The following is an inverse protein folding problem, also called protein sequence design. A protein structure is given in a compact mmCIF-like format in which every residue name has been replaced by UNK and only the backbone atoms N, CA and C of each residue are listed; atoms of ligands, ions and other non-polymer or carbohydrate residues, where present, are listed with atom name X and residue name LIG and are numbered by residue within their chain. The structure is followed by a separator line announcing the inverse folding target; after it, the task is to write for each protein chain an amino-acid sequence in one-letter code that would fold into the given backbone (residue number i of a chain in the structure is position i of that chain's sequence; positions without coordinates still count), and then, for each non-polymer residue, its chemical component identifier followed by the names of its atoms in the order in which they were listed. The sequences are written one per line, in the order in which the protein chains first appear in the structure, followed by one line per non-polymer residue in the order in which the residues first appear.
data_IF_531021769419
#
_entry.id   IF_531021769419
#
_cell.length_a   1.000
_cell.length_b   1.000
_cell.length_c   1.000
_cell.angle_alpha   90.00
_cell.angle_beta   90.00
_cell.angle_gamma   90.00
#
_symmetry.space_group_name_H-M   'P 1'
#
loop_
_entity.id
_entity.type
_entity.pdbx_description
1 polymer ?
#
# COMPACT_ATOMS: atom_id res chain seq x y z
N UNK A 1 -3.84 2.44 17.66
CA UNK A 1 -2.76 2.42 17.26
C UNK A 1 -3.09 2.84 15.45
N UNK A 2 -2.49 3.47 14.67
CA UNK A 2 -2.74 3.67 13.49
C UNK A 2 -1.11 3.29 12.90
N UNK A 3 -1.52 2.48 12.17
CA UNK A 3 -0.44 1.22 11.72
C UNK A 3 -0.22 1.46 10.01
N UNK A 4 0.86 2.05 9.49
CA UNK A 4 1.00 1.73 8.25
C UNK A 4 2.10 0.68 8.19
N UNK A 5 1.89 -0.29 7.00
CA UNK A 5 2.36 -1.20 5.97
C UNK A 5 2.92 -0.65 4.52
N UNK A 6 4.51 -1.23 4.78
CA UNK A 6 5.24 -1.03 3.91
C UNK A 6 5.73 -2.10 3.02
N UNK A 7 5.38 -2.36 1.80
CA UNK A 7 5.43 -3.22 1.24
C UNK A 7 5.89 -3.17 -0.42
N UNK A 8 7.23 -3.48 -1.37
CA UNK A 8 6.67 -3.21 -2.59
C UNK A 8 6.31 -4.43 -3.47
N UNK A 9 5.10 -4.82 -3.31
CA UNK A 9 3.73 -5.87 -3.68
C UNK A 9 2.89 -4.59 -4.47
N UNK A 10 2.26 -5.82 -5.54
CA UNK A 10 0.73 -5.42 -5.90
C UNK A 10 -0.13 -6.50 -4.54
N UNK A 11 -0.37 -5.58 -3.57
CA UNK A 11 -1.26 -5.76 -3.05
C UNK A 11 -2.79 -6.71 -3.12
N UNK A 12 -3.32 -6.25 -4.63
CA UNK A 12 -4.58 -6.80 -4.35
C UNK A 12 -4.23 -7.86 -5.27
N UNK A 13 -3.29 -7.83 -6.43
CA UNK A 13 -3.31 -9.35 -7.31
C UNK A 13 -2.17 -10.37 -6.86
N UNK A 14 -1.03 -10.27 -6.14
CA UNK A 14 -0.05 -10.96 -5.56
C UNK A 14 -1.25 -11.93 -4.82
N UNK A 15 -0.11 -13.02 -4.26
CA UNK A 15 -0.30 -14.08 -3.88
C UNK A 15 -0.36 -13.17 -1.85
N UNK A 16 -0.97 -14.26 -1.51
CA UNK A 16 -0.72 -13.84 0.20
C UNK A 16 0.21 -14.04 0.75
N UNK A 17 0.62 -12.91 1.37
CA UNK A 17 2.39 -13.31 2.23
C UNK A 17 1.96 -13.34 4.14
N UNK A 18 3.12 -13.27 4.44
CA UNK A 18 2.62 -13.01 5.90
C UNK A 18 2.21 -11.51 6.15
N UNK A 19 3.20 -10.61 5.48
CA UNK A 19 2.43 -9.26 5.43
C UNK A 19 0.69 -8.52 5.49
N UNK A 20 -0.08 -9.41 5.13
CA UNK A 20 -1.39 -9.80 4.85
C UNK A 20 -2.08 -10.70 6.10
N UNK A 21 -1.56 -11.25 6.71
CA UNK A 21 -1.88 -11.90 7.83
C UNK A 21 -1.38 -11.26 8.90
N UNK A 22 -0.53 -10.71 9.04
CA UNK A 22 0.22 -9.54 10.63
C UNK A 22 -0.73 -8.08 10.18
N UNK A 23 -1.12 -7.76 9.11
CA UNK A 23 -1.96 -6.26 8.59
C UNK A 23 -3.18 -6.71 9.13
N UNK A 24 -3.74 -7.60 9.19
CA UNK A 24 -5.40 -8.18 9.38
C UNK A 24 -5.10 -8.66 10.67
N UNK A 25 -4.49 -9.45 11.48
CA UNK A 25 -4.38 -9.92 12.45
C UNK A 25 -4.57 -8.29 13.80
N UNK A 26 -3.71 -7.29 13.30
CA UNK A 26 -3.55 -6.22 14.30
C UNK A 26 -4.54 -5.23 13.78
N UNK A 27 -5.50 -5.08 12.85
CA UNK A 27 -7.12 -4.67 12.45
C UNK A 27 -7.81 -5.83 13.77
N UNK A 28 -7.70 -6.34 13.46
CA UNK A 28 -8.27 -7.64 14.72
C UNK A 28 -8.05 -7.27 15.98
N UNK A 29 -6.97 -6.66 16.03
CA UNK A 29 -6.57 -6.36 17.61
C UNK A 29 -7.33 -5.14 17.86
N UNK A 30 -8.02 -4.26 17.16
CA UNK A 30 -8.17 -2.94 17.08
C UNK A 30 -7.58 -1.60 17.02
N UNK A 31 -6.40 -1.93 16.01
CA UNK A 31 -5.79 -0.84 15.25
C UNK A 31 -6.19 -0.50 13.88
N UNK A 32 -5.91 0.94 13.67
CA UNK A 32 -6.54 1.29 12.39
C UNK A 32 -4.73 0.81 11.54
N UNK A 33 -5.38 -0.17 10.59
CA UNK A 33 -4.36 -0.70 9.71
C UNK A 33 -4.57 -0.20 8.35
N UNK A 34 -3.44 0.29 7.46
CA UNK A 34 -3.00 1.23 6.13
C UNK A 34 -2.21 0.18 5.68
N UNK A 35 -2.05 0.21 4.21
CA UNK A 35 -1.23 -0.50 3.90
C UNK A 35 -0.66 -0.01 2.38
N UNK A 36 0.72 0.22 2.01
CA UNK A 36 0.83 0.99 0.47
C UNK A 36 0.77 -0.35 -0.44
N UNK A 37 0.01 -0.10 -1.75
CA UNK A 37 -0.40 -0.76 -2.71
C UNK A 37 0.30 0.16 -3.89
N UNK A 38 1.65 -1.25 -4.23
CA UNK A 38 2.26 -0.80 -5.45
C UNK A 38 1.94 -1.48 -6.80
N UNK A 39 0.87 -1.45 -7.49
CA UNK A 39 0.33 -1.85 -8.95
C UNK A 39 1.60 -2.37 -9.78
N UNK A 40 1.03 -4.14 -9.95
CA UNK A 40 2.38 -3.83 -11.03
C UNK A 40 2.26 -3.39 -12.05
N UNK A 41 3.19 -2.84 -12.92
CA UNK A 41 2.65 -2.05 -14.43
C UNK A 41 2.39 -3.10 -15.53
N UNK A 42 2.75 -4.23 -15.44
CA UNK A 42 1.90 -4.87 -16.37
C UNK A 42 1.68 -4.42 -17.65
N UNK A 43 0.67 -4.71 -18.44
CA UNK A 43 0.35 -4.62 -19.70
C UNK A 43 -0.39 -3.03 -19.64
N UNK A 44 0.08 -2.17 -19.13
CA UNK A 44 -0.42 -0.59 -18.93
C UNK A 44 -1.48 -0.10 -19.96
N UNK A 45 -2.68 0.29 -19.85
CA UNK A 45 -3.13 1.14 -20.64
C UNK A 45 -3.01 2.70 -19.37
N UNK A 46 -3.08 3.60 -20.73
CA UNK A 46 -2.92 4.88 -19.86
C UNK A 46 -4.43 5.29 -19.35
N UNK A 47 -5.24 5.04 -19.65
CA UNK A 47 -6.60 5.11 -18.97
C UNK A 47 -7.01 4.65 -17.65
N UNK A 48 -6.38 3.83 -16.91
CA UNK A 48 -6.06 2.90 -15.84
C UNK A 48 -5.08 3.74 -14.35
N UNK A 49 -5.12 5.00 -14.89
CA UNK A 49 -4.90 5.51 -13.46
C UNK A 49 -5.96 5.94 -12.32
N UNK A 50 -6.17 4.49 -11.90
CA UNK A 50 -7.48 4.31 -10.85
C UNK A 50 -6.69 4.58 -9.28
N UNK A 51 -6.63 5.94 -9.04
CA UNK A 51 -6.46 6.52 -7.79
C UNK A 51 -7.48 5.67 -6.35
N UNK A 52 -7.80 4.96 -6.90
CA UNK A 52 -8.84 4.46 -5.73
C UNK A 52 -8.35 3.62 -4.80
N UNK A 53 -8.36 4.11 -3.57
CA UNK A 53 -7.99 3.81 -2.27
C UNK A 53 -9.24 2.73 -1.95
N UNK A 54 -8.77 1.12 -1.88
CA UNK A 54 -9.66 0.81 -1.10
C UNK A 54 -9.69 0.82 0.69
N UNK A 55 -11.28 0.99 1.26
CA UNK A 55 -11.15 0.81 2.33
C UNK A 55 -11.87 -0.60 2.72
N UNK A 56 -11.63 -0.91 4.08
CA UNK A 56 -12.25 -2.61 4.50
C UNK A 56 -11.77 -3.68 3.77
N UNK A 57 -10.14 -3.08 2.86
CA UNK A 57 -9.92 -4.72 2.96
C UNK A 57 -9.24 -5.76 3.52
N UNK A 58 -9.86 -6.78 3.12
CA UNK A 58 -9.55 -8.39 3.67
C UNK A 58 -9.42 -9.45 2.73
N UNK A 59 -8.63 -10.55 2.78
CA UNK A 59 -8.40 -11.78 2.52
C UNK A 59 -8.10 -12.40 3.26
N UNK A 60 -7.40 -13.09 4.41
CA UNK A 60 -7.47 -13.77 5.77
C UNK A 60 -8.45 -13.89 6.30
N UNK A 61 -8.46 -12.71 6.79
CA UNK A 61 -9.82 -12.99 7.97
C UNK A 61 -11.26 -11.93 7.93
N UNK A 62 -12.10 -13.07 7.61
CA UNK A 62 -13.17 -12.01 7.35
C UNK A 62 -13.44 -11.11 7.93
N UNK A 63 -13.35 -10.64 9.48
CA UNK A 63 -13.70 -9.66 10.52
C UNK A 63 -12.17 -8.60 10.48
N UNK A 64 -11.40 -8.46 9.48
CA UNK A 64 -10.27 -7.42 9.57
C UNK A 64 -10.82 -6.59 8.55
N UNK A 65 -9.99 -5.46 8.86
CA UNK A 65 -9.99 -4.17 7.77
C UNK A 65 -8.75 -3.73 7.71
N UNK A 66 -8.28 -3.54 6.37
CA UNK A 66 -7.26 -2.92 5.94
C UNK A 66 -7.37 -1.85 5.26
N UNK A 67 -7.12 -0.56 5.58
CA UNK A 67 -7.05 0.20 4.02
C UNK A 67 -6.05 0.29 2.98
N UNK A 68 -6.48 0.28 1.99
CA UNK A 68 -5.25 -0.20 1.32
C UNK A 68 -5.13 1.68 0.22
N UNK A 69 -3.69 2.07 0.14
CA UNK A 69 -3.64 3.38 -0.04
C UNK A 69 -2.42 2.74 -1.49
N UNK A 70 -3.20 3.25 -3.04
CA UNK A 70 -2.37 2.80 -4.21
C UNK A 70 -1.71 3.90 -4.21
N UNK A 71 -0.53 3.81 -4.98
CA UNK A 71 0.34 4.88 -4.93
C UNK A 71 0.09 5.16 -6.58
N UNK A 72 0.29 6.58 -7.23
CA UNK A 72 0.02 6.80 -8.26
C UNK A 72 1.20 5.89 -9.23
N UNK A 73 0.97 5.20 -10.13
CA UNK A 73 2.07 4.63 -11.28
C UNK A 73 2.22 5.63 -11.79
N UNK A 74 3.40 6.41 -12.17
CA UNK A 74 3.95 7.30 -12.95
C UNK A 74 5.16 6.82 -14.28
N UNK A 75 4.29 6.00 -15.31
CA UNK A 75 4.58 5.51 -16.25
C UNK A 75 5.90 6.19 -17.09
N UNK A 76 7.22 6.72 -16.53
CA UNK A 76 8.03 7.42 -17.56
C UNK A 76 9.36 6.54 -17.97
N UNK A 77 8.90 6.11 -18.94
CA UNK A 77 10.66 5.34 -19.53
C UNK A 77 11.41 6.04 -19.44
N UNK A 78 12.31 5.12 -18.79
CA UNK A 78 13.76 5.75 -18.77
C UNK A 78 14.47 6.46 -17.58
N UNK A 79 13.24 6.95 -16.69
CA UNK A 79 13.52 7.58 -15.43
C UNK A 79 12.66 7.19 -14.07
N UNK A 80 11.80 6.31 -14.27
CA UNK A 80 11.22 5.32 -13.93
C UNK A 80 11.94 5.10 -12.21
N UNK A 81 13.35 4.84 -11.84
CA UNK A 81 13.15 4.59 -10.80
C UNK A 81 13.59 5.83 -9.59
N UNK A 82 13.70 7.05 -10.34
CA UNK A 82 14.25 7.91 -9.57
C UNK A 82 12.82 9.00 -9.53
N UNK A 83 12.15 9.16 -10.97
CA UNK A 83 10.53 9.46 -10.34
C UNK A 83 9.29 8.75 -9.57
N UNK A 84 9.91 7.21 -9.45
CA UNK A 84 9.05 6.54 -8.51
C UNK A 84 9.46 6.90 -6.73
N UNK A 85 11.03 6.87 -6.96
CA UNK A 85 11.34 7.36 -5.61
C UNK A 85 10.42 8.63 -5.16
N UNK A 86 10.88 9.59 -5.84
CA UNK A 86 10.32 11.03 -5.15
C UNK A 86 9.38 11.02 -5.22
N UNK A 87 7.94 9.93 -6.18
CA UNK A 87 6.91 10.15 -5.99
C UNK A 87 6.10 9.18 -4.59
N UNK A 88 7.01 7.92 -4.56
CA UNK A 88 6.59 7.37 -3.39
C UNK A 88 6.72 8.45 -2.07
N UNK A 89 8.34 8.52 -2.11
CA UNK A 89 8.52 9.43 -0.86
C UNK A 89 7.29 10.74 -0.42
N UNK A 90 6.64 11.39 -1.20
CA UNK A 90 5.69 12.10 -1.17
C UNK A 90 4.35 11.76 -0.69
N UNK A 91 3.94 10.16 -1.22
CA UNK A 91 2.76 9.83 -1.05
C UNK A 91 2.99 9.32 0.34
N UNK A 92 4.27 8.36 0.56
CA UNK A 92 4.26 8.28 1.92
C UNK A 92 4.41 9.31 3.15
N UNK A 93 5.59 10.04 2.80
CA UNK A 93 4.95 11.44 3.89
C UNK A 93 3.78 11.69 4.22
N UNK A 94 3.04 12.37 2.89
CA UNK A 94 1.54 12.45 3.11
C UNK A 94 0.55 11.77 3.78
N UNK A 95 0.67 10.31 3.60
CA UNK A 95 0.04 9.32 4.83
C UNK A 95 0.51 9.34 6.00
N UNK A 96 1.80 9.41 6.66
CA UNK A 96 2.68 9.90 7.52
C UNK A 96 1.43 11.20 8.57
N UNK A 97 1.15 11.83 7.41
CA UNK A 97 0.76 13.12 8.32
C UNK A 97 -1.03 12.67 8.35
N UNK A 98 -1.64 12.45 7.20
CA UNK A 98 -3.26 13.04 7.21
C UNK A 98 -3.64 11.81 7.95
N UNK A 99 -3.04 10.58 8.39
CA UNK A 99 -3.60 9.53 9.08
C UNK A 99 -2.80 9.50 10.54
N UNK A 100 -2.38 10.55 10.41
CA UNK A 100 -1.28 10.72 11.74
C UNK A 100 -0.67 8.70 12.44
N UNK A 101 -0.15 8.78 11.22
CA UNK A 101 0.48 7.11 12.04
C UNK A 101 1.65 7.02 13.02
N UNK A 102 0.99 6.72 13.73
CA UNK A 102 2.12 5.92 15.26
C UNK A 102 3.78 5.01 14.65
N UNK A 103 3.14 3.65 14.00
CA UNK A 103 4.35 2.69 13.56
C UNK A 103 4.29 2.40 12.03
N UNK A 104 5.53 2.63 11.63
CA UNK A 104 5.46 2.18 10.07
C UNK A 104 6.46 0.63 10.19
N UNK A 105 5.58 -0.20 9.80
CA UNK A 105 6.00 -1.64 9.22
C UNK A 105 6.86 -1.81 8.31
N UNK A 106 8.33 -1.66 8.05
CA UNK A 106 8.66 -1.98 6.61
C UNK A 106 9.43 -3.33 6.36
N UNK A 107 8.62 -3.96 5.44
CA UNK A 107 8.84 -6.01 5.31
C UNK A 107 9.66 -5.46 4.00
N UNK A 108 9.88 -4.56 3.12
CA UNK A 108 10.99 -4.80 1.75
C UNK A 108 10.65 -3.47 1.21
N UNK A 109 11.72 -3.32 0.32
CA UNK A 109 11.89 -1.91 -0.55
C UNK A 109 13.41 -2.51 -1.12
N UNK A 110 13.04 -2.21 -2.41
CA UNK A 110 13.94 -2.75 -3.45
C UNK A 110 14.53 -1.51 -4.19
#
# INVERSE_FOLDING_TARGET
MNILIVHEVDWLKKITYEIHHLSELFSLEGHKVYAVDIPDPGNFSLDKITRTNIDEYNRVYEKSSVKILRTPVIPIKGLNRLSAYFTSHKFIKKILTDYEIDIVLVYSIV
#
